data_IF_718750890088
#
_entry.id   IF_718750890088
#
_cell.length_a   1.000
_cell.length_b   1.000
_cell.length_c   1.000
_cell.angle_alpha   90.00
_cell.angle_beta   90.00
_cell.angle_gamma   90.00
#
_symmetry.space_group_name_H-M   'P 1'
#
loop_
_entity.id
_entity.type
_entity.pdbx_description
1 polymer ?
#
# COMPACT_ATOMS: atom_id res chain seq x y z
N UNK A 1 -32.58 -10.41 -42.40
CA UNK A 1 -31.55 -10.32 -41.37
C UNK A 1 -30.63 -9.66 -41.88
N UNK A 2 -30.23 -8.21 -41.73
CA UNK A 2 -29.41 -7.69 -42.23
C UNK A 2 -29.21 -6.08 -41.20
N UNK A 3 -29.17 -6.51 -40.35
CA UNK A 3 -28.65 -5.27 -39.45
C UNK A 3 -26.93 -5.16 -38.82
N UNK A 4 -26.50 -5.90 -38.93
CA UNK A 4 -25.25 -6.70 -37.98
C UNK A 4 -24.13 -6.33 -38.94
N UNK A 5 -25.28 -6.63 -40.06
CA UNK A 5 -23.22 -5.97 -41.30
C UNK A 5 -23.28 -4.53 -41.48
N UNK A 6 -23.58 -3.72 -40.97
CA UNK A 6 -23.40 -2.22 -41.34
C UNK A 6 -22.61 -1.62 -40.15
N UNK A 7 -22.55 -2.23 -38.80
CA UNK A 7 -22.18 -1.69 -37.69
C UNK A 7 -20.42 -1.79 -37.99
N UNK A 8 -20.23 -3.50 -38.90
CA UNK A 8 -18.74 -3.67 -39.03
C UNK A 8 -18.05 -2.89 -39.80
N UNK A 9 -19.42 -2.08 -40.73
CA UNK A 9 -18.27 -1.24 -42.13
C UNK A 9 -17.94 -0.16 -41.87
N UNK A 10 -17.95 0.35 -40.74
CA UNK A 10 -17.66 1.95 -40.45
C UNK A 10 -16.47 1.84 -40.18
N UNK A 11 -16.03 0.58 -39.43
CA UNK A 11 -14.18 0.68 -38.96
C UNK A 11 -13.53 0.05 -40.26
N UNK A 12 -13.63 -0.15 -41.65
CA UNK A 12 -13.13 -0.96 -42.48
C UNK A 12 -13.19 0.18 -43.59
N UNK A 13 -13.86 1.81 -43.55
CA UNK A 13 -13.89 2.63 -44.41
C UNK A 13 -12.69 3.40 -44.48
N UNK A 14 -12.10 3.15 -45.94
CA UNK A 14 -10.85 3.97 -46.10
C UNK A 14 -10.43 5.63 -45.06
N UNK A 15 -11.89 6.33 -45.30
CA UNK A 15 -11.50 7.50 -44.32
C UNK A 15 -11.44 7.28 -43.26
N UNK A 16 -12.09 6.41 -42.29
CA UNK A 16 -12.05 6.05 -40.76
C UNK A 16 -10.00 5.61 -40.61
N UNK A 17 -9.74 5.14 -41.24
CA UNK A 17 -8.18 4.58 -41.66
C UNK A 17 -7.41 5.65 -42.09
N UNK A 18 -7.81 6.53 -42.83
CA UNK A 18 -7.07 7.65 -43.23
C UNK A 18 -6.82 9.02 -41.83
N UNK A 19 -8.21 8.91 -40.87
CA UNK A 19 -7.89 10.25 -40.02
C UNK A 19 -7.39 9.24 -38.47
N UNK A 20 -7.25 7.78 -38.73
CA UNK A 20 -6.48 7.16 -37.18
C UNK A 20 -5.27 7.55 -38.15
N UNK A 21 -4.94 7.30 -39.03
CA UNK A 21 -3.13 7.82 -39.34
C UNK A 21 -2.65 9.26 -39.05
N UNK A 22 -3.90 10.24 -39.67
CA UNK A 22 -3.67 11.69 -39.22
C UNK A 22 -3.96 11.75 -37.70
N UNK A 23 -4.37 11.15 -37.13
CA UNK A 23 -3.91 11.06 -35.68
C UNK A 23 -2.92 10.69 -35.11
N UNK A 24 -2.59 9.51 -35.54
CA UNK A 24 -1.21 8.94 -35.07
C UNK A 24 -0.09 9.68 -35.60
N UNK A 25 -0.34 10.65 -36.86
CA UNK A 25 0.75 11.78 -37.19
C UNK A 25 0.89 12.99 -36.25
N UNK A 26 -0.10 13.02 -35.87
CA UNK A 26 -0.56 14.04 -35.04
C UNK A 26 0.01 14.12 -33.95
N UNK A 27 0.13 12.93 -33.12
CA UNK A 27 0.59 12.85 -31.76
C UNK A 27 1.96 12.85 -32.05
N UNK A 28 2.98 11.76 -33.28
CA UNK A 28 3.80 11.81 -33.60
C UNK A 28 4.49 13.65 -33.67
N UNK A 29 4.30 14.07 -33.63
CA UNK A 29 4.98 15.62 -34.33
C UNK A 29 4.46 16.29 -33.18
N UNK A 30 3.59 15.89 -32.33
CA UNK A 30 3.37 16.36 -30.72
C UNK A 30 4.54 16.16 -30.06
N UNK A 31 5.49 14.86 -29.72
CA UNK A 31 6.33 14.40 -29.28
C UNK A 31 7.30 14.94 -29.56
N UNK A 32 7.76 15.15 -31.01
CA UNK A 32 8.86 15.59 -31.58
C UNK A 32 8.90 17.10 -31.35
N UNK A 33 7.75 17.88 -31.03
CA UNK A 33 7.88 19.48 -30.49
C UNK A 33 8.48 19.45 -29.36
N UNK A 34 8.10 18.12 -28.08
CA UNK A 34 8.51 18.12 -26.92
C UNK A 34 10.18 18.06 -26.88
N UNK A 35 10.50 17.33 -28.06
CA UNK A 35 12.30 17.10 -28.10
C UNK A 35 12.79 18.10 -28.72
N UNK A 36 12.23 19.30 -28.97
CA UNK A 36 13.35 20.04 -29.02
C UNK A 36 14.11 20.68 -28.21
N UNK A 37 15.48 20.59 -27.91
CA UNK A 37 16.12 20.79 -27.01
C UNK A 37 16.76 22.34 -26.82
N UNK A 38 15.49 22.95 -25.93
CA UNK A 38 15.96 24.31 -25.70
C UNK A 38 17.85 24.20 -25.53
N UNK A 39 18.08 25.34 -25.94
CA UNK A 39 19.37 25.56 -25.42
C UNK A 39 19.48 26.06 -24.57
N UNK A 40 20.13 25.63 -23.37
CA UNK A 40 20.39 26.35 -22.08
C UNK A 40 21.92 26.88 -22.85
N UNK A 41 22.17 28.11 -23.13
CA UNK A 41 23.33 29.03 -23.13
C UNK A 41 24.12 28.88 -21.87
N UNK A 42 25.10 28.24 -22.19
CA UNK A 42 26.38 28.04 -21.30
C UNK A 42 27.05 29.32 -20.97
N UNK A 43 26.98 30.25 -19.73
CA UNK A 43 28.13 31.47 -18.96
C UNK A 43 28.60 30.43 -18.58
N UNK A 44 29.92 30.21 -19.24
CA UNK A 44 31.46 29.86 -18.54
C UNK A 44 31.84 30.85 -20.06
N UNK A 45 32.68 31.91 -19.63
CA UNK A 45 33.37 32.48 -18.67
C UNK A 45 33.87 33.95 -18.54
N UNK A 46 33.90 34.43 -17.39
CA UNK A 46 35.31 35.12 -17.41
C UNK A 46 35.16 36.16 -15.95
N UNK A 47 36.07 35.33 -14.80
CA UNK A 47 36.67 35.88 -13.81
C UNK A 47 38.12 35.64 -13.12
N UNK A 48 38.99 36.78 -13.57
CA UNK A 48 40.63 36.11 -13.54
C UNK A 48 40.94 35.64 -12.11
N UNK A 49 41.82 35.07 -11.26
CA UNK A 49 42.07 33.75 -10.29
C UNK A 49 42.51 34.94 -8.93
N UNK A 50 41.69 34.74 -7.77
CA UNK A 50 41.94 35.39 -6.71
C UNK A 50 41.78 33.92 -6.07
N UNK A 51 42.91 33.86 -5.02
CA UNK A 51 43.07 32.63 -4.34
C UNK A 51 42.42 32.82 -3.00
N UNK A 52 41.61 31.93 -2.33
CA UNK A 52 41.02 31.89 -1.14
C UNK A 52 40.29 30.66 -0.28
N UNK A 53 40.40 30.55 0.55
CA UNK A 53 40.81 28.49 1.32
C UNK A 53 39.29 27.62 1.13
N UNK A 54 39.43 26.86 0.60
CA UNK A 54 38.17 26.26 0.40
C UNK A 54 37.55 25.70 1.70
N UNK A 55 36.42 25.83 2.25
CA UNK A 55 35.65 25.54 3.56
C UNK A 55 34.47 24.99 2.79
N UNK A 56 34.38 23.54 3.26
CA UNK A 56 33.22 22.40 2.76
C UNK A 56 32.10 22.56 3.50
N UNK A 57 30.99 23.07 2.66
CA UNK A 57 30.12 23.67 3.44
C UNK A 57 29.11 21.96 3.34
N UNK A 58 29.03 21.31 4.52
CA UNK A 58 28.22 20.57 4.96
C UNK A 58 26.97 20.89 4.39
N UNK A 59 26.27 19.72 3.95
CA UNK A 59 25.10 19.33 3.58
C UNK A 59 23.96 19.25 5.15
N UNK A 60 23.00 19.94 4.81
CA UNK A 60 22.09 20.06 5.58
C UNK A 60 21.32 18.55 5.92
N UNK A 61 21.41 18.26 7.27
CA UNK A 61 21.30 17.01 7.37
C UNK A 61 19.60 16.97 7.86
N UNK A 62 19.12 16.55 7.13
CA UNK A 62 17.51 16.14 7.71
C UNK A 62 17.57 15.59 8.87
N UNK A 63 17.50 16.45 10.38
CA UNK A 63 17.42 15.81 11.55
C UNK A 63 15.77 15.17 11.56
N UNK A 64 16.03 13.65 11.70
CA UNK A 64 14.93 12.46 12.16
C UNK A 64 14.03 13.54 13.27
N UNK A 65 13.16 14.35 13.23
CA UNK A 65 12.41 14.33 14.76
C UNK A 65 11.55 13.36 15.69
N UNK A 66 12.86 13.36 15.91
CA UNK A 66 12.42 12.24 17.66
C UNK A 66 11.99 13.70 18.47
N UNK A 67 10.65 13.98 19.18
CA UNK A 67 10.32 14.77 20.28
C UNK A 67 11.40 14.23 21.58
N UNK A 68 12.38 14.62 21.98
CA UNK A 68 12.70 15.18 23.32
C UNK A 68 12.31 16.51 24.10
N UNK A 69 12.66 15.78 25.31
CA UNK A 69 11.51 16.67 26.48
C UNK A 69 12.70 17.79 26.64
N UNK A 70 11.50 19.14 26.73
CA UNK A 70 12.12 20.07 27.67
C UNK A 70 10.82 19.75 29.30
N UNK A 71 10.39 19.88 29.96
CA UNK A 71 10.42 20.55 31.55
C UNK A 71 9.80 21.91 31.29
N UNK A 72 8.39 21.87 32.08
CA UNK A 72 7.74 22.27 33.49
C UNK A 72 6.83 22.51 33.13
N UNK A 73 5.12 21.95 33.93
CA UNK A 73 5.13 21.60 35.32
C UNK A 73 3.64 21.22 35.84
N UNK A 74 3.49 19.92 36.33
CA UNK A 74 2.21 19.72 36.99
C UNK A 74 1.49 18.17 37.02
N UNK A 75 1.58 17.73 38.05
CA UNK A 75 0.79 16.80 38.69
C UNK A 75 0.64 15.16 37.92
N UNK A 76 1.48 13.86 38.49
CA UNK A 76 1.20 12.81 38.74
C UNK A 76 -0.48 12.27 38.80
N UNK A 77 -0.15 10.72 37.89
CA UNK A 77 -0.77 9.73 38.84
C UNK A 77 -0.19 8.86 38.06
N UNK A 78 0.40 7.29 38.60
CA UNK A 78 1.03 6.46 39.03
C UNK A 78 1.10 5.35 37.51
N UNK A 79 1.90 4.57 36.95
CA UNK A 79 1.86 3.91 36.57
C UNK A 79 2.86 2.51 37.41
N UNK A 80 1.43 1.51 37.85
CA UNK A 80 2.21 0.62 38.45
C UNK A 80 2.72 -0.77 37.54
N UNK A 81 3.92 -0.93 38.01
CA UNK A 81 4.62 -2.41 37.52
C UNK A 81 4.04 -3.11 38.38
N UNK A 82 3.49 -4.37 37.32
CA UNK A 82 2.79 -5.99 38.01
C UNK A 82 3.97 -6.41 37.02
N UNK A 83 5.34 -6.81 36.47
CA UNK A 83 5.74 -8.40 36.23
C UNK A 83 4.72 -9.57 37.08
N UNK A 84 4.07 -10.37 36.66
CA UNK A 84 3.71 -11.67 36.82
C UNK A 84 3.69 -12.31 35.93
N UNK A 85 4.64 -13.38 35.71
CA UNK A 85 4.23 -14.43 35.03
C UNK A 85 2.81 -15.39 35.47
N UNK A 86 2.22 -15.64 34.51
CA UNK A 86 1.51 -17.13 34.77
C UNK A 86 1.12 -17.42 33.41
N UNK A 87 1.47 -19.02 33.26
CA UNK A 87 1.05 -20.09 32.62
C UNK A 87 -0.72 -19.55 32.15
N UNK A 88 -1.61 -19.41 31.40
CA UNK A 88 -2.67 -19.19 30.91
C UNK A 88 -3.15 -20.02 29.84
N UNK A 89 -4.01 -21.11 29.98
CA UNK A 89 -5.04 -22.09 28.97
C UNK A 89 -5.52 -21.34 27.97
N UNK A 90 -5.97 -22.06 27.07
CA UNK A 90 -6.90 -21.53 25.87
C UNK A 90 -7.85 -20.69 26.02
N UNK A 91 -7.99 -19.23 26.34
CA UNK A 91 -9.24 -18.93 26.89
C UNK A 91 -10.55 -19.12 25.35
N UNK A 92 -11.71 -19.03 26.00
CA UNK A 92 -12.81 -19.36 25.43
C UNK A 92 -12.67 -17.42 24.37
N UNK A 93 -12.95 -17.33 23.15
CA UNK A 93 -13.04 -16.05 23.15
C UNK A 93 -14.77 -15.71 23.00
N UNK A 94 -14.78 -14.79 23.62
CA UNK A 94 -16.90 -14.77 23.40
C UNK A 94 -17.22 -14.27 21.98
N UNK A 95 -18.21 -14.32 21.45
CA UNK A 95 -18.91 -14.55 20.40
C UNK A 95 -18.45 -12.80 19.38
N UNK A 96 -19.08 -12.23 20.18
CA UNK A 96 -18.88 -10.25 20.27
C UNK A 96 -17.76 -9.79 19.63
N UNK A 97 -16.75 -10.69 19.44
CA UNK A 97 -15.00 -10.18 19.39
C UNK A 97 -14.64 -10.62 18.27
N UNK A 98 -14.82 -12.56 17.69
CA UNK A 98 -14.11 -12.68 16.58
C UNK A 98 -15.07 -12.49 15.33
N UNK A 99 -13.76 -12.11 14.41
CA UNK A 99 -14.19 -11.49 13.12
C UNK A 99 -14.17 -13.41 12.11
N UNK A 100 -15.85 -13.55 11.35
CA UNK A 100 -15.95 -14.47 10.89
C UNK A 100 -15.57 -14.29 9.35
N UNK A 101 -14.35 -15.30 8.80
CA UNK A 101 -14.19 -15.32 7.63
C UNK A 101 -14.01 -16.97 6.80
N UNK A 102 -14.39 -16.61 5.27
CA UNK A 102 -13.72 -17.90 4.80
C UNK A 102 -12.87 -18.65 5.15
N UNK A 103 -12.72 -20.16 4.72
CA UNK A 103 -11.51 -20.80 4.95
C UNK A 103 -10.09 -20.11 4.24
N UNK A 104 -10.29 -19.86 2.95
CA UNK A 104 -9.15 -19.31 2.12
C UNK A 104 -8.60 -18.08 2.55
N UNK A 105 -9.50 -17.28 3.46
CA UNK A 105 -9.23 -15.61 4.04
C UNK A 105 -8.28 -15.99 5.49
N UNK A 106 -9.08 -17.00 6.42
CA UNK A 106 -8.54 -17.76 7.24
C UNK A 106 -6.93 -18.03 7.23
N UNK A 107 -6.85 -18.91 6.41
CA UNK A 107 -5.07 -19.22 5.89
C UNK A 107 -4.17 -17.58 5.25
N UNK A 108 -5.12 -17.02 5.00
CA UNK A 108 -3.74 -15.65 4.90
C UNK A 108 -3.72 -15.25 6.68
N UNK A 109 -4.88 -14.91 7.41
CA UNK A 109 -4.36 -14.20 8.28
C UNK A 109 -3.72 -15.32 9.16
N UNK A 110 -3.41 -16.64 9.21
CA UNK A 110 -2.42 -17.56 9.47
C UNK A 110 -1.20 -17.14 9.52
N UNK A 111 -1.15 -16.81 7.88
CA UNK A 111 0.14 -16.76 7.87
C UNK A 111 0.42 -15.30 7.99
N UNK A 112 -0.13 -14.59 8.11
CA UNK A 112 0.15 -13.25 8.39
C UNK A 112 0.39 -12.77 10.22
N UNK A 113 -0.46 -13.57 10.96
CA UNK A 113 0.11 -13.92 12.23
C UNK A 113 0.82 -15.34 12.45
N UNK A 114 1.94 -15.86 12.72
CA UNK A 114 2.08 -16.91 12.22
C UNK A 114 2.32 -17.57 13.75
N UNK A 115 2.45 -18.82 13.83
CA UNK A 115 2.77 -19.62 15.61
C UNK A 115 4.00 -20.27 14.85
N UNK A 116 4.55 -21.32 16.04
CA UNK A 116 6.01 -21.48 15.90
C UNK A 116 6.20 -22.27 15.01
N UNK A 117 5.42 -23.03 14.60
CA UNK A 117 5.40 -24.51 13.70
C UNK A 117 4.38 -24.30 12.26
N UNK A 118 4.60 -22.95 11.73
CA UNK A 118 3.13 -22.47 10.64
C UNK A 118 4.48 -22.26 9.61
N UNK A 119 4.03 -22.86 8.20
CA UNK A 119 4.81 -22.93 6.97
C UNK A 119 4.71 -21.34 6.27
N UNK A 120 5.67 -21.04 6.71
CA UNK A 120 6.18 -19.56 5.85
C UNK A 120 5.98 -19.53 4.18
N UNK A 121 4.94 -19.13 3.64
CA UNK A 121 4.34 -18.93 2.72
C UNK A 121 4.15 -17.50 1.44
N UNK A 122 4.24 -17.22 0.83
CA UNK A 122 3.90 -16.29 -0.22
C UNK A 122 2.56 -16.54 -0.51
N UNK A 123 2.10 -14.85 -0.29
CA UNK A 123 0.63 -14.53 -0.42
C UNK A 123 -0.09 -13.47 -1.64
N UNK A 124 -0.59 -14.40 -2.69
CA UNK A 124 -0.58 -13.21 -3.87
C UNK A 124 -1.51 -11.98 -2.99
N UNK A 125 -0.95 -11.12 -3.94
CA UNK A 125 -1.70 -9.53 -3.37
C UNK A 125 -3.05 -9.54 -3.53
N UNK A 126 -3.77 -9.99 -4.21
CA UNK A 126 -5.13 -10.32 -4.57
C UNK A 126 -5.85 -10.93 -3.63
N UNK A 127 -5.24 -12.37 -2.93
CA UNK A 127 -5.68 -13.18 -2.10
C UNK A 127 -5.67 -12.09 -0.77
N UNK A 128 -4.45 -11.64 -0.26
CA UNK A 128 -4.89 -10.92 0.71
C UNK A 128 -5.51 -9.72 0.51
N UNK A 129 -6.26 -8.76 -0.37
CA UNK A 129 -7.29 -7.52 -0.75
C UNK A 129 -8.04 -8.74 -0.46
N UNK A 130 -8.86 -9.61 -0.33
CA UNK A 130 -9.76 -10.66 -0.68
C UNK A 130 -10.30 -10.34 0.78
N UNK A 131 -8.87 -11.43 1.59
CA UNK A 131 -9.37 -11.61 2.63
C UNK A 131 -9.43 -10.71 3.56
N UNK A 132 -8.60 -9.12 3.42
CA UNK A 132 -9.37 -8.52 4.23
C UNK A 132 -10.79 -7.51 3.82
N UNK A 133 -11.03 -7.97 2.67
CA UNK A 133 -12.67 -7.56 2.27
C UNK A 133 -13.52 -8.47 3.24
N UNK A 134 -13.06 -9.86 3.18
CA UNK A 134 -13.97 -10.71 3.75
C UNK A 134 -13.82 -10.52 5.48
N UNK A 135 -12.84 -10.38 5.68
CA UNK A 135 -12.74 -9.23 7.12
C UNK A 135 -13.57 -7.93 7.62
N UNK A 136 -14.51 -7.64 6.73
CA UNK A 136 -15.30 -6.39 6.94
C UNK A 136 -14.51 -5.22 6.27
N UNK A 137 -13.71 -5.39 5.60
CA UNK A 137 -12.88 -4.12 4.83
C UNK A 137 -13.13 -3.51 3.48
N UNK A 138 -13.59 -2.68 3.18
CA UNK A 138 -13.38 -2.31 1.83
C UNK A 138 -12.22 -1.99 1.37
N UNK A 139 -11.55 -2.18 0.14
CA UNK A 139 -10.46 -2.11 -0.46
C UNK A 139 -10.71 -1.40 -1.75
N UNK A 140 -10.07 -0.27 -2.00
CA UNK A 140 -10.12 1.24 -2.92
C UNK A 140 -8.55 1.43 -3.59
N UNK A 141 -8.28 0.97 -5.09
CA UNK A 141 -7.11 1.81 -5.14
C UNK A 141 -6.52 3.09 -4.75
N UNK A 142 -5.37 3.62 -4.76
CA UNK A 142 -5.37 4.93 -4.62
C UNK A 142 -4.18 5.37 -5.54
N UNK A 143 -3.54 6.39 -5.31
CA UNK A 143 -2.47 7.07 -6.34
C UNK A 143 -1.38 5.98 -6.18
N UNK A 144 -1.13 5.43 -7.76
CA UNK A 144 -0.30 4.36 -8.33
C UNK A 144 -0.35 3.25 -7.75
N UNK A 145 0.37 2.32 -6.79
CA UNK A 145 0.48 0.73 -6.33
C UNK A 145 -0.15 1.05 -4.72
N UNK A 146 -0.53 1.97 -4.30
CA UNK A 146 -1.54 1.92 -2.67
C UNK A 146 -2.65 1.46 -3.07
N UNK A 147 -2.89 0.54 -2.17
CA UNK A 147 -4.44 0.13 -2.00
C UNK A 147 -4.84 0.83 -0.37
N UNK A 148 -5.92 1.92 -0.37
CA UNK A 148 -6.59 1.79 0.93
C UNK A 148 -7.94 1.31 1.33
N UNK A 149 -7.88 0.28 2.57
CA UNK A 149 -8.77 -0.34 2.95
C UNK A 149 -8.96 0.70 4.02
N UNK A 150 -10.88 0.53 4.13
CA UNK A 150 -11.69 1.39 5.47
C UNK A 150 -12.79 0.15 5.71
N UNK A 151 -12.68 -0.12 6.85
CA UNK A 151 -13.53 -0.71 7.62
C UNK A 151 -15.21 -0.16 7.74
N UNK A 152 -15.86 -1.20 7.16
CA UNK A 152 -17.12 -1.00 6.76
C UNK A 152 -17.84 -0.60 7.96
N UNK A 153 -17.47 -0.81 9.50
CA UNK A 153 -18.06 -0.39 10.60
C UNK A 153 -17.95 0.95 10.55
N UNK A 154 -19.32 2.21 11.01
CA UNK A 154 -19.25 3.05 11.17
C UNK A 154 -17.96 3.72 12.17
N UNK A 155 -18.10 3.50 13.18
CA UNK A 155 -16.88 3.80 13.52
C UNK A 155 -14.80 3.70 13.33
N UNK A 156 -14.95 3.34 12.01
CA UNK A 156 -14.03 2.00 11.64
C UNK A 156 -12.74 3.18 10.94
N UNK A 157 -11.36 2.54 11.24
CA UNK A 157 -10.00 3.38 11.07
C UNK A 157 -9.68 3.03 9.11
N UNK A 158 -9.39 3.31 8.75
CA UNK A 158 -8.40 2.99 7.43
C UNK A 158 -6.71 3.31 7.48
N UNK A 159 -6.53 2.20 6.82
CA UNK A 159 -4.80 1.54 6.30
C UNK A 159 -4.89 1.60 5.06
N UNK A 160 -3.38 1.86 4.69
CA UNK A 160 -3.40 2.33 3.19
C UNK A 160 -2.02 1.36 3.00
N UNK A 161 -1.69 0.07 2.46
CA UNK A 161 -0.69 -0.33 2.10
C UNK A 161 -0.18 -0.58 0.35
N UNK A 162 1.01 -1.00 0.23
CA UNK A 162 1.14 -1.25 -1.00
C UNK A 162 1.23 -1.77 -1.62
N UNK A 163 1.01 -2.23 -3.20
CA UNK A 163 1.03 -3.43 -4.13
C UNK A 163 2.18 -3.50 -4.20
N UNK A 164 2.86 -4.91 -4.17
CA UNK A 164 3.88 -5.83 -4.74
C UNK A 164 4.32 -5.22 -6.11
N UNK A 165 5.52 -4.89 -6.05
CA UNK A 165 5.93 -4.88 -7.79
C UNK A 165 7.69 -5.23 -7.72
N UNK A 166 7.91 -5.44 -8.99
CA UNK A 166 7.63 -5.98 -10.28
C UNK A 166 6.61 -7.63 -9.81
N UNK A 167 6.33 -8.27 -9.00
CA UNK A 167 5.51 -9.72 -8.99
C UNK A 167 4.30 -9.35 -7.95
N UNK A 168 3.20 -9.34 -8.01
CA UNK A 168 2.19 -9.17 -7.30
C UNK A 168 1.78 -10.46 -6.49
N UNK A 169 3.24 -10.49 -5.51
CA UNK A 169 3.59 -11.60 -4.38
C UNK A 169 3.58 -11.10 -2.97
N UNK A 170 3.07 -10.73 -2.44
CA UNK A 170 3.65 -10.34 -0.66
C UNK A 170 3.85 -11.48 -0.13
N UNK A 171 5.65 -11.14 0.03
CA UNK A 171 6.38 -12.44 0.44
C UNK A 171 6.16 -12.51 2.85
N UNK A 172 6.39 -13.09 3.03
CA UNK A 172 6.12 -13.58 4.44
C UNK A 172 6.74 -12.44 5.20
N UNK A 173 7.53 -11.90 4.66
CA UNK A 173 8.22 -10.70 5.90
C UNK A 173 8.01 -9.81 5.77
N UNK A 174 6.96 -9.26 4.47
CA UNK A 174 6.25 -8.16 4.10
C UNK A 174 4.32 -8.14 4.45
N UNK A 175 4.07 -9.60 4.67
CA UNK A 175 3.19 -9.80 4.96
C UNK A 175 2.85 -9.60 6.54
N UNK A 176 4.17 -10.44 7.45
CA UNK A 176 4.12 -9.78 8.76
C UNK A 176 3.82 -8.24 9.62
N UNK A 177 5.07 -8.01 8.36
CA UNK A 177 4.86 -6.20 8.66
C UNK A 177 3.82 -5.58 8.62
N UNK A 178 2.78 -5.95 7.54
CA UNK A 178 1.63 -5.83 7.51
C UNK A 178 0.67 -6.30 8.90
N UNK A 179 0.75 -7.37 8.89
CA UNK A 179 0.34 -8.17 10.40
C UNK A 179 0.46 -7.44 11.47
N UNK A 180 1.82 -6.69 11.76
CA UNK A 180 2.11 -5.92 12.98
C UNK A 180 1.36 -4.29 12.63
N UNK A 181 1.06 -4.34 11.30
CA UNK A 181 0.75 -2.41 11.82
C UNK A 181 -0.70 -2.86 11.28
N UNK A 182 -1.45 -4.17 11.30
CA UNK A 182 -3.24 -4.27 11.33
C UNK A 182 -3.38 -4.37 12.98
N UNK A 183 -2.17 -5.26 14.06
CA UNK A 183 -2.05 -5.45 15.05
C UNK A 183 -2.41 -3.87 15.98
N UNK A 184 -1.48 -3.93 15.52
CA UNK A 184 -1.30 -1.86 16.51
C UNK A 184 -2.33 -1.50 15.90
N UNK A 185 -3.33 -0.71 14.48
CA UNK A 185 -4.33 -0.11 14.30
C UNK A 185 -5.68 -0.57 15.03
N UNK A 186 -5.68 -1.89 14.89
CA UNK A 186 -7.02 -2.56 15.02
C UNK A 186 -7.47 -3.76 15.77
N UNK A 187 -6.33 -4.00 16.68
CA UNK A 187 -6.32 -4.81 17.69
C UNK A 187 -5.89 -6.31 17.29
N UNK A 188 -5.59 -6.45 15.78
CA UNK A 188 -6.06 -7.72 15.02
C UNK A 188 -5.06 -8.77 15.59
N UNK A 189 -5.49 -10.15 15.73
CA UNK A 189 -4.10 -11.09 16.43
C UNK A 189 -4.99 -12.53 15.72
N UNK A 190 -4.64 -13.51 15.35
CA UNK A 190 -4.78 -14.59 14.85
C UNK A 190 -6.18 -14.90 15.74
N UNK A 191 -6.15 -14.95 16.94
CA UNK A 191 -7.69 -15.57 17.77
C UNK A 191 -8.49 -15.01 17.29
N UNK A 192 -8.69 -14.02 16.55
CA UNK A 192 -10.12 -13.68 16.72
C UNK A 192 -10.53 -13.59 15.21
N UNK A 193 -9.44 -13.98 14.20
CA UNK A 193 -9.97 -15.39 12.88
C UNK A 193 -10.75 -16.27 13.45
N UNK A 194 -12.16 -16.96 13.00
CA UNK A 194 -12.41 -17.34 12.86
C UNK A 194 -13.12 -18.37 11.78
N UNK A 195 -13.57 -19.32 11.06
CA UNK A 195 -14.19 -20.09 10.49
C UNK A 195 -15.72 -19.60 10.28
N UNK A 196 -16.24 -19.34 8.86
CA UNK A 196 -17.40 -18.99 8.97
C UNK A 196 -18.17 -20.06 8.56
N UNK A 197 -18.91 -20.22 9.58
CA UNK A 197 -20.25 -21.61 9.44
C UNK A 197 -20.85 -21.19 7.77
N UNK A 198 -20.64 -22.50 6.74
CA UNK A 198 -21.08 -22.70 5.75
C UNK A 198 -22.65 -23.08 6.20
N UNK A 199 -23.59 -22.37 6.33
CA UNK A 199 -24.86 -22.71 6.18
C UNK A 199 -25.29 -23.30 5.09
N UNK A 200 -25.63 -24.66 4.90
CA UNK A 200 -25.81 -25.15 3.95
C UNK A 200 -27.23 -24.79 3.50
#
# INVERSE_FOLDING_TARGET
>A
MNSLLEVVSANLSAEYLQQEQQAEAEILTAIRRVEEPQTVAGFFYEAEPRPGPSTIVTRREKAKTRGGQGTSAGDTIKLGDKAASAHGEPTELTKGTAIEVTRQSLGVFQLMFPDRDDVVKDVLWDRFVHAMIDAGFTARNNSGSAVAFKQLSGEGGRIVFHKPHPVDKTDPVLLRIMGKRMERWFGWRRELFVLRDETI
#
